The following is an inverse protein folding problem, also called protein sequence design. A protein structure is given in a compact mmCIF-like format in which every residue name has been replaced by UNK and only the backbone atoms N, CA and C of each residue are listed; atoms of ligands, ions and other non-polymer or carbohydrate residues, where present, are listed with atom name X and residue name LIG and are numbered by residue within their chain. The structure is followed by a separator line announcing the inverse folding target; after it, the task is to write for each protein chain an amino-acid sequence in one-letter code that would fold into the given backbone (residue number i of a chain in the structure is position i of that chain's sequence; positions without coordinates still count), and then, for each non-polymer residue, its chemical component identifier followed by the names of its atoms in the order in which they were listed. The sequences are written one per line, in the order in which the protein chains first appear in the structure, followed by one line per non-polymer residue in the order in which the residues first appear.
data_IF_360421293855
#
_entry.id   IF_360421293855
#
_cell.length_a   1.000
_cell.length_b   1.000
_cell.length_c   1.000
_cell.angle_alpha   90.00
_cell.angle_beta   90.00
_cell.angle_gamma   90.00
#
_symmetry.space_group_name_H-M   'P 1'
#
loop_
_entity.id
_entity.type
_entity.pdbx_description
1 polymer ?
#
# COMPACT_ATOMS: atom_id res chain seq x y z
N UNK A 1 -9.02 -3.67 -6.06
CA UNK A 1 -9.94 -4.67 -5.42
C UNK A 1 -10.89 -3.96 -4.07
N UNK A 2 -10.97 -3.05 -3.11
CA UNK A 2 -11.38 -2.41 -2.53
C UNK A 2 -12.50 -1.60 -3.13
N UNK A 3 -11.56 -0.70 -4.31
CA UNK A 3 -12.56 0.25 -4.80
C UNK A 3 -13.68 -0.71 -6.02
N UNK A 4 -13.59 -1.86 -6.56
CA UNK A 4 -14.27 -2.55 -7.07
C UNK A 4 -15.10 -3.41 -6.07
N UNK A 5 -15.07 -3.60 -4.88
CA UNK A 5 -15.82 -4.10 -3.94
C UNK A 5 -17.11 -3.10 -3.45
N UNK A 6 -16.55 -1.74 -3.39
CA UNK A 6 -17.34 -0.89 -3.03
C UNK A 6 -18.61 -0.33 -4.20
N UNK A 7 -17.90 -1.05 -5.23
CA UNK A 7 -18.42 -0.34 -6.45
C UNK A 7 -19.56 -1.30 -6.42
N UNK A 8 -19.30 -3.02 -6.24
CA UNK A 8 -20.37 -4.09 -6.17
C UNK A 8 -21.46 -3.82 -5.06
N UNK A 9 -21.02 -3.30 -4.08
CA UNK A 9 -22.35 -2.85 -3.26
C UNK A 9 -22.83 -2.02 -3.07
N UNK A 10 -22.42 -0.53 -3.40
CA UNK A 10 -22.67 0.93 -3.13
C UNK A 10 -23.33 1.57 -4.32
N UNK A 11 -23.10 1.02 -5.57
CA UNK A 11 -23.52 1.55 -7.02
C UNK A 11 -24.57 2.04 -6.97
N UNK A 12 -24.99 3.10 -7.67
CA UNK A 12 -26.54 3.43 -7.67
C UNK A 12 -27.36 2.78 -8.41
N UNK A 13 -26.83 1.95 -9.61
CA UNK A 13 -27.70 0.81 -10.45
C UNK A 13 -27.31 -0.66 -10.01
N UNK A 14 -26.18 -0.73 -9.88
CA UNK A 14 -25.66 -2.15 -9.34
C UNK A 14 -25.59 -3.27 -8.25
N UNK A 15 -25.57 -1.79 -7.07
CA UNK A 15 -25.29 -1.91 -5.78
C UNK A 15 -26.12 -2.84 -4.93
N UNK A 16 -25.45 -4.16 -4.29
CA UNK A 16 -26.12 -5.21 -3.40
C UNK A 16 -26.89 -4.77 -2.33
N UNK A 17 -26.33 -3.35 -1.89
CA UNK A 17 -26.38 -2.51 -0.78
C UNK A 17 -28.00 -1.88 -0.86
N UNK A 18 -27.59 -1.17 -1.86
CA UNK A 18 -29.02 -0.70 -2.63
C UNK A 18 -30.30 -1.27 -3.13
N UNK A 19 -30.14 -2.39 -3.64
CA UNK A 19 -31.29 -3.50 -3.73
C UNK A 19 -31.71 -4.20 -2.15
N UNK A 20 -30.71 -4.38 -1.37
CA UNK A 20 -31.23 -4.36 -0.03
C UNK A 20 -32.17 -3.28 0.77
N UNK A 21 -32.20 -2.38 0.34
CA UNK A 21 -32.27 -0.99 1.14
C UNK A 21 -33.90 -0.88 0.49
N UNK A 22 -33.82 -1.15 -1.15
CA UNK A 22 -34.92 -1.12 -1.33
C UNK A 22 -36.15 -2.61 -1.48
N UNK A 23 -35.38 -3.36 -0.58
CA UNK A 23 -36.63 -4.20 -0.09
C UNK A 23 -37.27 -3.72 0.86
N UNK A 24 -36.41 -3.12 1.67
CA UNK A 24 -37.50 -1.77 2.99
C UNK A 24 -37.79 -0.84 2.76
N UNK A 25 -37.21 0.05 1.76
CA UNK A 25 -37.96 1.15 1.38
C UNK A 25 -38.41 1.69 -0.36
N UNK A 26 -39.64 1.79 -0.40
CA UNK A 26 -39.61 1.90 -2.23
C UNK A 26 -39.80 3.11 -2.56
N UNK A 27 -37.86 2.82 -3.24
CA UNK A 27 -37.39 3.95 -4.20
C UNK A 27 -36.91 3.65 -5.42
N UNK A 28 -37.02 4.70 -6.13
CA UNK A 28 -36.72 3.70 -7.63
C UNK A 28 -35.03 3.80 -8.03
N UNK A 29 -34.34 4.84 -7.06
CA UNK A 29 -33.21 4.72 -7.31
C UNK A 29 -32.45 4.35 -5.91
N UNK A 30 -31.47 3.31 -6.11
CA UNK A 30 -30.37 3.36 -5.06
C UNK A 30 -30.21 4.23 -3.70
N UNK A 31 -30.18 4.46 -3.02
CA UNK A 31 -30.25 5.52 -2.27
C UNK A 31 -28.64 5.65 -1.75
N UNK A 32 -27.93 5.32 -2.31
CA UNK A 32 -25.91 5.28 -2.09
C UNK A 32 -25.47 5.35 -3.56
N UNK A 33 -24.97 6.31 -3.53
CA UNK A 33 -24.04 6.82 -4.72
C UNK A 33 -22.37 6.35 -4.41
N UNK A 34 -21.85 5.43 -4.53
CA UNK A 34 -20.26 5.39 -4.22
C UNK A 34 -18.81 6.02 -5.34
N UNK A 35 -19.76 6.03 -6.96
CA UNK A 35 -19.11 7.39 -7.50
C UNK A 35 -19.07 8.45 -7.44
N UNK A 36 -19.32 8.85 -6.25
CA UNK A 36 -19.27 10.49 -5.68
C UNK A 36 -17.82 10.94 -4.94
N UNK A 37 -17.86 12.11 -4.89
CA UNK A 37 -16.38 12.38 -3.60
C UNK A 37 -16.67 12.03 -2.27
N UNK A 38 -18.34 11.81 -2.00
CA UNK A 38 -18.54 11.55 -0.63
C UNK A 38 -17.80 10.14 -0.66
N UNK A 39 -18.34 8.84 -1.85
CA UNK A 39 -18.55 7.90 -1.63
C UNK A 39 -16.72 7.12 -1.86
N UNK A 40 -16.11 8.21 -2.97
CA UNK A 40 -14.12 8.01 -3.01
C UNK A 40 -13.87 8.25 -1.67
N UNK A 41 -13.62 9.27 -0.84
CA UNK A 41 -13.34 9.40 0.38
C UNK A 41 -13.61 8.34 1.21
N UNK A 42 -14.62 7.68 1.44
CA UNK A 42 -15.17 6.75 2.17
C UNK A 42 -13.85 5.48 1.98
N UNK A 43 -14.33 5.19 0.67
CA UNK A 43 -13.31 4.22 0.34
C UNK A 43 -11.59 4.36 0.60
N UNK A 44 -11.46 5.44 0.48
CA UNK A 44 -10.32 6.04 0.80
C UNK A 44 -9.82 5.71 2.23
N UNK A 45 -10.69 6.00 3.55
CA UNK A 45 -11.03 6.11 5.00
C UNK A 45 -10.55 4.57 5.15
N UNK A 46 -11.20 3.19 4.51
CA UNK A 46 -11.58 1.94 4.63
C UNK A 46 -10.05 1.32 4.10
N UNK A 47 -9.65 2.30 3.23
CA UNK A 47 -8.33 1.86 2.66
C UNK A 47 -6.98 1.90 3.54
N UNK A 48 -6.69 3.57 4.19
CA UNK A 48 -6.10 3.77 4.81
C UNK A 48 -6.13 4.31 6.15
N UNK A 49 -6.95 3.76 6.89
CA UNK A 49 -7.23 3.45 8.39
C UNK A 49 -6.08 2.70 9.22
N UNK A 50 -5.61 1.42 8.09
CA UNK A 50 -4.56 0.67 9.05
C UNK A 50 -3.21 1.56 9.58
N UNK A 51 -3.16 2.38 8.10
CA UNK A 51 -1.85 3.07 8.73
C UNK A 51 -1.95 3.96 9.45
N UNK A 52 -2.75 4.55 9.78
CA UNK A 52 -3.50 5.54 10.82
C UNK A 52 -3.48 4.75 12.38
N UNK A 53 -3.80 3.78 12.26
CA UNK A 53 -3.78 2.36 13.20
C UNK A 53 -3.23 2.20 13.58
N UNK A 54 -1.75 1.85 12.96
CA UNK A 54 -0.39 1.05 13.94
C UNK A 54 0.41 2.38 13.99
N UNK A 55 0.30 3.82 13.18
CA UNK A 55 0.87 5.15 13.85
C UNK A 55 0.50 5.49 15.17
N UNK A 56 -0.76 5.38 15.67
CA UNK A 56 -1.69 5.76 16.75
C UNK A 56 -1.54 4.70 17.59
N UNK A 57 -1.27 3.89 17.35
CA UNK A 57 -1.29 2.52 18.30
C UNK A 57 0.19 2.31 18.95
N UNK A 58 1.18 2.97 18.17
CA UNK A 58 2.53 3.39 18.67
C UNK A 58 2.18 4.46 19.71
N UNK A 59 2.07 5.07 19.31
CA UNK A 59 2.36 6.50 20.19
C UNK A 59 1.65 6.28 21.42
N UNK A 60 0.33 5.42 21.65
CA UNK A 60 -0.13 4.87 22.45
C UNK A 60 0.62 4.36 23.42
N UNK A 61 1.02 3.30 22.71
CA UNK A 61 2.50 2.73 23.81
C UNK A 61 3.38 3.17 24.36
N UNK A 62 3.78 4.48 23.78
CA UNK A 62 4.58 5.27 24.13
C UNK A 62 4.49 6.42 24.77
N UNK A 63 3.03 6.39 25.16
CA UNK A 63 2.73 7.52 25.98
C UNK A 63 2.69 7.18 27.50
N UNK A 64 3.25 8.11 28.48
CA UNK A 64 3.32 8.24 30.15
C UNK A 64 2.18 8.13 30.53
N UNK A 65 1.33 6.97 30.91
CA UNK A 65 0.15 6.60 31.78
C UNK A 65 -0.08 7.54 32.79
N UNK A 66 1.53 8.43 33.83
CA UNK A 66 1.70 9.18 34.82
C UNK A 66 0.21 10.71 34.70
N UNK A 67 0.45 10.74 33.40
CA UNK A 67 -0.42 11.95 32.85
C UNK A 67 -2.11 11.56 33.39
N UNK A 68 -2.27 10.11 32.75
CA UNK A 68 -3.85 9.98 32.91
C UNK A 68 -4.01 9.52 34.48
N UNK A 69 -3.43 9.06 35.11
CA UNK A 69 -3.28 8.89 36.74
C UNK A 69 -3.52 9.75 37.32
N UNK A 70 -2.45 11.09 37.38
CA UNK A 70 -2.58 12.44 37.53
C UNK A 70 -3.76 12.92 37.58
N UNK A 71 -4.61 12.84 36.23
CA UNK A 71 -5.55 13.56 35.89
C UNK A 71 -6.74 12.91 36.70
N UNK A 72 -6.70 11.16 36.56
CA UNK A 72 -7.70 10.79 37.59
C UNK A 72 -7.66 10.87 39.00
N UNK A 73 -6.78 10.79 39.69
CA UNK A 73 -6.32 11.50 40.94
C UNK A 73 -7.08 13.14 41.51
N UNK A 74 -6.88 13.73 40.64
CA UNK A 74 -7.38 15.07 40.50
C UNK A 74 -9.00 15.71 39.76
N UNK A 75 -9.52 14.00 39.78
CA UNK A 75 -10.92 13.97 39.66
C UNK A 75 -11.06 13.75 38.39
N UNK A 76 -10.13 14.03 37.21
CA UNK A 76 -10.95 13.55 36.02
C UNK A 76 -11.97 12.71 35.36
N UNK A 77 -12.64 12.95 35.37
CA UNK A 77 -13.74 11.48 34.39
C UNK A 77 -13.02 10.73 32.77
N UNK A 78 -13.37 9.95 32.41
CA UNK A 78 -12.82 9.44 31.45
C UNK A 78 -12.72 10.27 30.28
N UNK A 79 -13.50 11.10 30.10
CA UNK A 79 -14.02 11.57 28.66
C UNK A 79 -13.24 12.82 28.89
N UNK A 80 -12.71 13.69 29.89
CA UNK A 80 -11.75 14.98 30.56
C UNK A 80 -10.57 14.38 30.49
N UNK A 81 -10.28 12.93 30.99
CA UNK A 81 -8.72 12.55 30.53
C UNK A 81 -7.89 12.16 28.66
N UNK A 82 -9.40 11.64 28.57
CA UNK A 82 -9.62 11.48 26.74
C UNK A 82 -9.11 12.91 25.88
N UNK A 83 -9.81 13.71 26.32
CA UNK A 83 -10.26 15.14 25.72
C UNK A 83 -8.91 15.88 25.72
N UNK A 84 -8.33 15.69 27.24
CA UNK A 84 -7.46 16.98 28.06
C UNK A 84 -6.33 16.46 27.63
N UNK A 85 -5.71 15.29 28.27
CA UNK A 85 -4.53 14.74 27.95
C UNK A 85 -3.96 13.40 27.41
N UNK A 86 -4.78 12.59 26.83
CA UNK A 86 -4.60 11.66 26.00
C UNK A 86 -4.74 12.22 24.28
N UNK A 87 -5.60 12.95 23.99
CA UNK A 87 -5.61 13.46 22.82
C UNK A 87 -4.32 14.91 22.43
N UNK A 88 -4.16 15.67 23.94
CA UNK A 88 -3.26 16.41 23.89
C UNK A 88 -1.81 16.19 23.36
N UNK A 89 -1.42 14.61 24.62
CA UNK A 89 -0.29 14.19 24.52
C UNK A 89 -0.20 13.57 22.68
N UNK A 90 -1.00 12.90 22.35
CA UNK A 90 -1.27 12.43 21.03
C UNK A 90 -0.80 12.94 19.91
N UNK A 91 -1.53 14.94 20.33
CA UNK A 91 -1.37 15.60 18.74
C UNK A 91 -0.07 15.65 17.77
N UNK A 92 1.14 15.36 17.99
CA UNK A 92 1.74 15.19 16.99
C UNK A 92 2.12 13.75 16.06
N UNK A 93 1.62 12.71 16.99
CA UNK A 93 0.75 11.53 16.24
C UNK A 93 -0.21 11.36 15.71
N UNK A 94 -1.11 12.24 15.65
CA UNK A 94 -2.16 12.81 14.89
C UNK A 94 -2.28 13.83 13.81
N UNK A 95 -1.08 14.22 14.03
CA UNK A 95 -0.75 15.33 12.71
C UNK A 95 0.28 14.41 11.58
N UNK A 96 1.25 13.75 12.35
CA UNK A 96 2.19 13.14 11.61
C UNK A 96 1.50 12.12 10.67
N UNK A 97 0.14 11.47 11.64
CA UNK A 97 -0.86 10.68 11.22
C UNK A 97 -2.05 10.44 9.60
N UNK A 98 -2.57 12.33 10.17
CA UNK A 98 -2.75 12.96 8.91
C UNK A 98 -2.06 13.41 7.66
N UNK A 99 -0.86 13.81 7.51
CA UNK A 99 -0.17 14.35 6.87
C UNK A 99 0.51 13.33 5.64
N UNK A 100 0.54 11.89 6.60
CA UNK A 100 0.74 10.44 5.89
C UNK A 100 -0.06 10.26 5.09
N UNK A 101 -1.23 10.14 5.51
CA UNK A 101 -2.52 9.77 4.74
C UNK A 101 -3.05 10.77 3.50
N UNK A 102 -2.92 12.58 4.26
CA UNK A 102 -2.77 13.39 2.91
C UNK A 102 -2.02 12.91 1.57
N UNK A 103 -0.44 12.71 2.07
CA UNK A 103 0.33 12.47 0.88
C UNK A 103 -0.40 10.94 0.80
N UNK A 104 -0.79 9.92 0.93
CA UNK A 104 -1.21 9.24 0.14
C UNK A 104 -2.08 9.20 -0.45
N UNK A 105 -3.46 10.19 -0.24
CA UNK A 105 -4.10 10.57 -1.01
C UNK A 105 -4.20 11.29 -2.28
N UNK A 106 -3.10 12.06 -2.25
CA UNK A 106 -2.69 12.75 -3.84
C UNK A 106 -1.86 11.94 -4.79
N UNK A 107 -1.33 10.55 -4.09
CA UNK A 107 -0.72 9.84 -5.10
C UNK A 107 -1.93 8.86 -5.03
N UNK A 108 -2.79 8.42 -4.96
CA UNK A 108 -3.98 7.97 -5.39
C UNK A 108 -4.34 7.68 -6.57
N UNK A 109 -4.44 7.01 -7.01
CA UNK A 109 -4.63 6.52 -8.34
C UNK A 109 -6.13 5.35 -9.25
N UNK A 110 -5.69 4.49 -8.18
CA UNK A 110 -6.86 3.29 -8.31
C UNK A 110 -7.96 3.48 -7.66
N UNK A 111 -8.76 4.13 -6.83
CA UNK A 111 -9.85 4.77 -6.16
C UNK A 111 -10.59 5.75 -7.43
N UNK A 112 -9.91 6.58 -7.48
CA UNK A 112 -10.69 7.80 -8.72
C UNK A 112 -10.40 7.18 -9.98
N UNK A 113 -9.52 6.29 -10.24
CA UNK A 113 -9.46 5.71 -11.67
C UNK A 113 -10.91 4.79 -11.85
N UNK A 114 -11.39 4.03 -10.53
CA UNK A 114 -12.33 2.91 -10.93
C UNK A 114 -13.95 3.68 -10.60
N UNK A 115 -13.79 4.60 -9.77
CA UNK A 115 -15.36 5.25 -9.01
C UNK A 115 -15.12 6.32 -9.51
N UNK A 116 -14.10 7.80 -9.53
CA UNK A 116 -14.24 8.96 -9.96
C UNK A 116 -14.59 9.16 -11.47
N UNK A 117 -13.55 8.38 -12.17
CA UNK A 117 -13.87 8.62 -13.92
C UNK A 117 -15.30 8.13 -14.21
N UNK A 118 -16.19 6.69 -13.57
CA UNK A 118 -17.08 6.46 -14.18
C UNK A 118 -18.44 7.55 -13.61
N UNK A 119 -18.04 8.20 -12.70
CA UNK A 119 -19.15 9.52 -11.73
C UNK A 119 -18.99 10.84 -12.22
N UNK A 120 -17.95 10.48 -13.69
CA UNK A 120 -17.51 12.04 -14.19
C UNK A 120 -16.74 12.55 -13.18
N UNK A 121 -16.17 12.57 -12.38
CA UNK A 121 -14.97 13.16 -11.20
C UNK A 121 -13.35 12.88 -11.30
N UNK A 122 -12.78 13.92 -12.02
CA UNK A 122 -11.55 13.91 -12.63
C UNK A 122 -11.07 14.73 -11.62
N UNK A 123 -9.80 13.95 -10.86
CA UNK A 123 -8.63 14.65 -10.17
C UNK A 123 -7.45 14.54 -10.84
N UNK A 124 -6.60 15.20 -9.94
CA UNK A 124 -5.26 15.15 -10.74
C UNK A 124 -4.29 13.64 -11.60
N UNK A 125 -4.65 13.21 -10.97
CA UNK A 125 -3.83 11.73 -10.56
C UNK A 125 -4.52 10.90 -12.06
N UNK A 126 -6.23 11.24 -12.46
CA UNK A 126 -6.67 10.83 -13.31
C UNK A 126 -6.86 11.68 -14.25
N UNK A 127 -6.77 12.63 -14.50
CA UNK A 127 -6.48 13.83 -15.61
C UNK A 127 -5.08 13.12 -16.26
N UNK A 128 -3.79 13.25 -15.53
CA UNK A 128 -2.45 12.93 -16.12
C UNK A 128 -2.74 11.61 -16.98
N UNK A 129 -3.98 10.73 -16.81
CA UNK A 129 -4.36 9.56 -17.08
C UNK A 129 -4.83 9.84 -18.50
N UNK A 130 -5.70 10.43 -18.26
CA UNK A 130 -6.77 10.81 -19.35
C UNK A 130 -5.91 11.21 -20.73
N UNK A 131 -5.23 12.53 -20.21
CA UNK A 131 -4.63 13.25 -21.15
C UNK A 131 -3.28 12.32 -21.85
N UNK A 132 -2.98 11.25 -21.15
CA UNK A 132 -2.13 10.26 -21.87
C UNK A 132 -2.30 9.38 -22.81
N UNK A 133 -3.83 8.88 -22.27
CA UNK A 133 -4.15 7.44 -22.62
C UNK A 133 -5.05 7.66 -23.04
N UNK A 134 -6.31 8.43 -22.97
CA UNK A 134 -7.34 8.29 -23.20
C UNK A 134 -7.61 9.37 -24.35
N UNK A 135 -6.80 10.90 -24.34
CA UNK A 135 -7.15 11.59 -25.36
C UNK A 135 -6.72 11.19 -26.52
N UNK A 136 -7.39 11.18 -27.98
CA UNK A 136 -6.67 10.94 -29.20
C UNK A 136 -6.70 12.63 -29.89
N UNK A 137 -5.54 12.82 -30.28
CA UNK A 137 -4.01 12.65 -30.21
C UNK A 137 -3.84 12.50 -28.61
N UNK A 138 -2.89 11.65 -27.86
CA UNK A 138 -2.22 11.69 -26.72
C UNK A 138 -1.64 12.96 -26.25
N UNK A 139 -2.37 14.02 -25.63
CA UNK A 139 -1.77 15.14 -25.07
C UNK A 139 -0.76 15.08 -23.77
N UNK A 140 0.47 14.39 -24.24
CA UNK A 140 1.96 14.23 -23.40
C UNK A 140 2.19 15.47 -22.38
N UNK A 141 2.34 16.69 -23.32
CA UNK A 141 2.72 18.06 -22.42
C UNK A 141 1.85 18.56 -21.90
N UNK A 142 0.53 18.58 -21.67
CA UNK A 142 -0.33 18.36 -20.49
C UNK A 142 -0.23 17.86 -19.42
N UNK A 143 -0.13 16.35 -19.57
CA UNK A 143 -0.11 15.26 -19.03
C UNK A 143 1.35 15.71 -18.08
N UNK A 144 2.14 15.87 -18.98
CA UNK A 144 3.80 15.90 -18.22
C UNK A 144 3.61 17.23 -17.21
N UNK A 145 3.01 18.25 -17.38
CA UNK A 145 2.59 19.82 -16.77
C UNK A 145 2.22 19.16 -15.44
N UNK A 146 0.36 18.59 -15.89
CA UNK A 146 -0.01 18.18 -14.43
C UNK A 146 0.34 16.96 -13.65
N UNK A 147 1.94 16.22 -13.97
CA UNK A 147 2.72 15.60 -13.21
C UNK A 147 3.40 16.26 -12.58
N UNK A 148 4.25 17.19 -12.87
CA UNK A 148 5.21 18.30 -12.23
C UNK A 148 4.62 18.82 -11.57
N UNK A 149 2.88 19.28 -11.20
CA UNK A 149 2.36 19.78 -10.62
C UNK A 149 1.94 18.97 -9.09
N UNK A 150 1.51 17.72 -9.23
CA UNK A 150 1.58 16.79 -8.44
C UNK A 150 2.47 16.49 -7.74
N UNK A 151 4.34 16.27 -8.67
CA UNK A 151 4.76 16.20 -8.15
C UNK A 151 5.57 16.99 -6.90
N UNK A 152 5.27 18.08 -7.15
CA UNK A 152 6.33 19.22 -6.49
C UNK A 152 5.26 19.07 -5.17
N UNK A 153 3.75 18.99 -5.41
CA UNK A 153 2.71 19.05 -3.91
C UNK A 153 3.26 17.33 -3.54
N UNK A 154 2.97 16.62 -3.67
CA UNK A 154 3.94 15.28 -2.94
C UNK A 154 5.09 15.16 -2.72
N UNK A 155 6.03 15.75 -2.90
CA UNK A 155 7.68 16.45 -2.28
C UNK A 155 7.23 17.37 -1.04
N UNK A 156 6.55 18.26 -1.44
CA UNK A 156 6.14 19.44 -0.35
C UNK A 156 5.36 18.67 0.92
N UNK A 157 4.91 17.64 0.68
CA UNK A 157 3.51 16.99 1.40
C UNK A 157 4.73 15.84 2.36
N UNK A 158 5.64 15.43 1.54
CA UNK A 158 6.76 14.41 2.22
C UNK A 158 7.70 15.33 3.21
N UNK A 159 7.75 16.32 2.53
CA UNK A 159 9.06 17.47 3.43
C UNK A 159 8.34 17.85 4.53
N UNK A 160 6.95 17.90 4.36
CA UNK A 160 6.53 18.78 5.43
C UNK A 160 6.23 16.97 6.35
N UNK A 161 5.97 16.06 5.98
CA UNK A 161 5.45 14.83 7.01
C UNK A 161 6.82 14.47 7.49
N UNK A 162 7.71 14.50 6.92
CA UNK A 162 9.18 14.32 7.87
C UNK A 162 9.62 15.12 8.82
N UNK A 163 9.72 16.94 8.02
CA UNK A 163 9.89 17.65 9.54
C UNK A 163 9.02 17.88 10.38
N UNK A 164 7.58 17.93 10.29
CA UNK A 164 6.71 17.05 11.78
C UNK A 164 6.84 16.21 12.54
N UNK A 165 7.42 14.77 11.62
CA UNK A 165 7.53 13.27 12.54
C UNK A 165 9.16 13.71 13.47
N UNK A 166 10.19 14.43 12.66
CA UNK A 166 10.79 14.33 13.32
C UNK A 166 11.04 14.85 14.69
N UNK A 167 10.13 16.34 14.61
CA UNK A 167 9.74 16.91 15.85
C UNK A 167 8.86 15.97 16.95
N UNK A 168 7.92 15.33 16.05
CA UNK A 168 6.86 14.22 17.15
C UNK A 168 7.67 13.48 17.92
N UNK A 169 8.94 12.61 17.41
CA UNK A 169 9.84 11.77 17.92
C UNK A 169 10.45 12.49 18.89
N UNK A 170 10.98 13.53 18.89
CA UNK A 170 11.53 14.41 20.26
C UNK A 170 10.87 14.69 21.02
N UNK A 171 9.55 15.01 21.14
CA UNK A 171 8.62 15.16 22.48
C UNK A 171 8.60 14.07 22.85
N UNK A 172 8.14 12.67 22.65
CA UNK A 172 7.99 11.31 22.68
C UNK A 172 9.31 11.07 23.97
N UNK A 173 9.53 12.22 25.39
CA UNK A 173 10.19 11.31 26.20
C UNK A 173 9.91 10.27 26.94
N UNK A 174 10.50 9.37 26.12
CA UNK A 174 11.42 7.89 26.74
C UNK A 174 12.17 8.35 27.84
N UNK A 175 11.38 8.42 28.86
CA UNK A 175 11.90 8.44 30.25
C UNK A 175 12.69 7.06 30.88
N UNK A 176 14.26 6.80 31.05
CA UNK A 176 14.58 5.72 31.16
C UNK A 176 13.67 4.67 31.86
N UNK A 177 12.96 4.45 32.79
CA UNK A 177 11.81 4.50 33.75
C UNK A 177 11.32 3.40 33.06
N UNK A 178 11.39 1.52 32.69
CA UNK A 178 10.49 0.72 32.23
C UNK A 178 8.83 0.82 32.63
N UNK A 179 7.99 1.69 31.46
CA UNK A 179 6.72 2.15 31.49
C UNK A 179 6.18 0.62 31.30
N UNK A 180 5.04 -0.02 32.47
CA UNK A 180 4.48 -0.76 31.90
C UNK A 180 2.96 -0.14 31.32
N UNK A 181 2.57 -0.16 30.61
CA UNK A 181 1.17 -0.18 29.94
C UNK A 181 0.04 -0.45 30.55
N UNK A 182 -0.76 -0.10 31.35
CA UNK A 182 -2.24 -0.53 31.91
C UNK A 182 -2.71 -0.64 31.00
N UNK A 183 -3.81 -2.35 31.12
CA UNK A 183 -4.50 -2.01 30.00
C UNK A 183 -5.74 -1.46 30.58
N UNK A 184 -6.70 -0.70 30.17
CA UNK A 184 -8.02 -0.11 30.73
C UNK A 184 -8.92 -0.80 30.91
N UNK A 185 -9.33 -1.16 32.26
CA UNK A 185 -10.55 -2.03 32.64
C UNK A 185 -11.90 -1.78 31.50
N UNK A 186 -12.25 -2.27 30.44
CA UNK A 186 -13.94 -1.67 30.08
C UNK A 186 -14.43 -2.56 30.81
N UNK A 187 -14.54 -3.49 31.75
CA UNK A 187 -15.58 -3.86 32.35
C UNK A 187 -16.63 -4.56 31.20
N UNK A 188 -17.96 -4.82 31.62
CA UNK A 188 -19.17 -4.93 30.74
C UNK A 188 -19.22 -4.58 29.07
N UNK A 189 -18.94 -3.46 29.31
CA UNK A 189 -18.20 -2.14 27.67
C UNK A 189 -17.01 -2.91 26.64
N UNK A 190 -16.78 -4.00 27.17
CA UNK A 190 -15.86 -4.62 26.53
C UNK A 190 -16.21 -5.29 25.01
N UNK A 191 -17.54 -6.00 25.48
CA UNK A 191 -18.55 -7.09 24.73
C UNK A 191 -19.48 -5.74 23.35
N UNK A 192 -19.51 -4.52 23.86
CA UNK A 192 -20.00 -3.46 23.09
C UNK A 192 -18.45 -2.93 21.96
N UNK A 193 -17.91 -2.83 22.94
CA UNK A 193 -16.60 -2.06 21.95
C UNK A 193 -15.96 -3.82 20.98
N UNK A 194 -16.31 -4.58 21.18
CA UNK A 194 -15.39 -5.72 20.50
C UNK A 194 -16.49 -6.08 19.31
N UNK A 195 -17.89 -5.43 19.70
CA UNK A 195 -18.92 -5.71 18.56
C UNK A 195 -18.69 -4.50 17.70
N UNK A 196 -18.56 -3.45 18.15
CA UNK A 196 -18.19 -1.75 17.39
C UNK A 196 -17.32 -2.29 16.46
N UNK A 197 -15.93 -2.51 16.74
CA UNK A 197 -14.92 -3.00 15.86
C UNK A 197 -14.78 -4.08 15.33
N UNK A 198 -15.88 -5.39 15.52
CA UNK A 198 -16.03 -6.31 14.91
C UNK A 198 -16.73 -6.15 13.66
N UNK A 199 -17.61 -5.38 13.81
CA UNK A 199 -19.03 -4.53 12.70
C UNK A 199 -17.78 -3.24 11.84
N UNK A 200 -16.69 -2.48 12.40
CA UNK A 200 -15.91 -2.16 11.76
C UNK A 200 -14.78 -2.93 10.47
N UNK A 201 -15.03 -3.90 11.40
CA UNK A 201 -13.83 -4.31 10.84
C UNK A 201 -14.79 -5.80 9.36
N UNK A 202 -15.21 -5.78 9.55
CA UNK A 202 -16.38 -6.66 8.69
C UNK A 202 -17.22 -5.46 7.73
N UNK A 203 -17.19 -4.66 8.00
CA UNK A 203 -17.98 -3.58 7.14
C UNK A 203 -16.73 -2.89 6.14
N UNK A 204 -15.68 -2.43 6.46
CA UNK A 204 -14.59 -1.68 5.85
C UNK A 204 -13.96 -3.40 5.08
N UNK A 205 -13.76 -3.93 5.61
CA UNK A 205 -12.08 -5.00 5.08
C UNK A 205 -13.45 -6.32 4.56
N UNK A 206 -14.42 -6.60 5.15
CA UNK A 206 -14.53 -7.96 4.63
C UNK A 206 -15.86 -8.37 3.80
N UNK A 207 -16.79 -7.39 3.95
CA UNK A 207 -17.74 -7.38 3.10
C UNK A 207 -17.39 -6.63 1.59
N UNK A 208 -16.52 -5.84 1.35
CA UNK A 208 -16.14 -5.67 0.31
C UNK A 208 -15.12 -6.90 -0.54
N UNK A 209 -14.67 -7.58 0.15
CA UNK A 209 -13.77 -8.85 -0.56
C UNK A 209 -14.91 -9.82 -1.08
N UNK A 210 -16.03 -9.69 0.13
CA UNK A 210 -17.20 -10.94 -0.12
C UNK A 210 -17.95 -10.20 -1.10
N UNK A 211 -18.25 -9.04 -1.48
CA UNK A 211 -18.99 -9.14 -2.70
C UNK A 211 -18.06 -9.05 -3.86
N UNK A 212 -16.64 -8.51 -3.83
CA UNK A 212 -15.99 -9.08 -5.27
C UNK A 212 -15.59 -10.81 -5.52
N UNK A 213 -15.65 -11.42 -4.19
CA UNK A 213 -15.80 -12.94 -4.65
C UNK A 213 -17.23 -13.58 -4.86
N UNK A 214 -17.97 -12.47 -3.85
CA UNK A 214 -19.55 -13.10 -4.85
C UNK A 214 -19.74 -12.97 -6.79
N UNK A 215 -19.22 -11.56 -6.70
CA UNK A 215 -18.70 -11.64 -8.38
C UNK A 215 -18.51 -12.14 -8.76
N UNK A 216 -17.16 -13.06 -8.81
CA UNK A 216 -16.10 -14.09 -9.14
C UNK A 216 -16.78 -15.77 -9.63
N UNK A 217 -17.86 -15.52 -8.57
CA UNK A 217 -18.83 -16.82 -8.65
C UNK A 217 -19.62 -16.95 -10.14
N UNK A 218 -19.68 -15.89 -10.76
CA UNK A 218 -21.11 -16.15 -11.71
C UNK A 218 -20.42 -15.40 -12.55
N UNK A 219 -20.64 -15.86 -14.18
CA UNK A 219 -20.45 -15.50 -15.64
C UNK A 219 -20.68 -13.76 -15.88
N UNK A 220 -21.90 -13.60 -15.22
CA UNK A 220 -21.97 -11.72 -15.49
C UNK A 220 -22.65 -11.71 -14.18
N UNK A 221 -22.19 -9.93 -13.84
CA UNK A 221 -23.03 -9.34 -12.38
C UNK A 221 -24.09 -9.39 -12.29
N UNK A 222 -24.18 -10.15 -11.04
CA UNK A 222 -25.12 -10.86 -10.13
C UNK A 222 -25.32 -10.12 -8.56
N UNK A 223 -26.10 -9.08 -8.17
CA UNK A 223 -26.17 -9.06 -6.72
C UNK A 223 -26.81 -10.59 -6.03
N UNK A 224 -26.22 -10.06 -4.81
CA UNK A 224 -26.44 -10.96 -4.06
C UNK A 224 -27.36 -11.54 -3.76
N UNK A 225 -28.34 -12.64 -3.44
CA UNK A 225 -29.38 -13.64 -3.28
C UNK A 225 -29.06 -14.78 -2.97
N UNK A 226 -30.01 -15.03 -1.51
CA UNK A 226 -30.07 -16.61 -1.31
C UNK A 226 -30.38 -17.70 -2.24
N UNK A 227 -31.65 -17.24 -2.81
CA UNK A 227 -31.73 -18.25 -4.13
C UNK A 227 -30.50 -18.47 -5.56
N UNK A 228 -29.49 -17.38 -5.17
CA UNK A 228 -28.53 -17.25 -6.24
C UNK A 228 -27.49 -18.29 -5.95
N UNK A 229 -27.44 -18.24 -4.34
CA UNK A 229 -26.33 -19.44 -3.77
C UNK A 229 -26.36 -20.75 -4.91
N UNK A 230 -27.32 -21.70 -4.75
CA UNK A 230 -26.98 -23.06 -5.45
C UNK A 230 -26.48 -23.02 -6.92
N UNK A 231 -26.95 -21.85 -7.68
CA UNK A 231 -26.14 -21.51 -9.24
C UNK A 231 -24.31 -20.93 -8.86
N UNK A 232 -23.95 -20.57 -7.71
CA UNK A 232 -22.70 -19.82 -7.74
C UNK A 232 -21.47 -21.59 -8.42
N UNK A 233 -20.46 -20.76 -9.08
CA UNK A 233 -19.71 -21.98 -9.65
C UNK A 233 -18.43 -21.05 -10.05
N UNK A 234 -17.51 -22.02 -10.01
CA UNK A 234 -15.92 -21.59 -10.13
C UNK A 234 -15.65 -21.51 -11.81
N UNK A 235 -17.27 -21.63 -12.56
CA UNK A 235 -16.23 -21.24 -13.88
C UNK A 235 -15.65 -20.42 -14.65
N UNK A 236 -16.11 -19.05 -13.82
CA UNK A 236 -15.29 -17.67 -14.53
C UNK A 236 -13.55 -18.14 -13.90
N UNK A 237 -13.48 -18.58 -13.14
CA UNK A 237 -11.97 -18.52 -12.56
C UNK A 237 -11.29 -19.83 -14.04
N UNK A 238 -12.05 -21.00 -14.17
CA UNK A 238 -11.81 -21.74 -15.67
C UNK A 238 -11.40 -21.08 -17.00
N UNK A 239 -12.73 -19.76 -17.06
CA UNK A 239 -12.34 -18.69 -18.24
C UNK A 239 -11.04 -18.23 -17.97
N UNK A 240 -10.91 -17.67 -16.81
CA UNK A 240 -9.84 -16.60 -16.75
C UNK A 240 -7.99 -17.46 -17.03
N UNK A 241 -8.21 -18.30 -16.35
CA UNK A 241 -7.43 -19.71 -16.54
C UNK A 241 -7.67 -20.03 -18.24
N UNK A 242 -8.06 -20.22 -18.90
CA UNK A 242 -8.48 -20.52 -20.15
C UNK A 242 -7.72 -19.04 -21.23
N UNK A 243 -7.55 -18.22 -20.87
CA UNK A 243 -7.61 -17.16 -21.89
C UNK A 243 -6.17 -16.78 -21.51
N UNK A 244 -5.26 -17.00 -22.99
CA UNK A 244 -3.90 -16.51 -23.19
C UNK A 244 -3.19 -15.18 -22.33
N UNK A 245 -4.29 -14.71 -22.36
CA UNK A 245 -3.50 -12.97 -22.19
C UNK A 245 -3.72 -12.97 -20.52
N UNK A 246 -4.90 -13.55 -20.11
CA UNK A 246 -4.54 -13.73 -18.54
C UNK A 246 -3.84 -13.93 -18.12
N UNK A 247 -3.28 -15.60 -18.69
CA UNK A 247 -2.53 -16.56 -18.12
C UNK A 247 -0.97 -15.42 -18.86
N UNK A 248 -0.67 -15.01 -19.52
CA UNK A 248 0.33 -14.25 -19.85
C UNK A 248 1.03 -13.00 -18.84
N UNK A 249 -0.41 -12.29 -19.06
CA UNK A 249 0.13 -11.42 -17.41
C UNK A 249 0.20 -11.45 -15.92
N UNK A 250 -0.50 -12.69 -15.78
CA UNK A 250 -0.11 -13.65 -14.41
C UNK A 250 1.59 -13.64 -14.83
N UNK A 251 1.87 -14.70 -15.36
CA UNK A 251 3.34 -14.70 -15.43
C UNK A 251 4.38 -13.56 -15.20
N UNK A 252 4.07 -12.75 -16.23
CA UNK A 252 4.64 -11.35 -16.20
C UNK A 252 4.66 -10.44 -15.24
N UNK A 253 4.03 -10.55 -14.31
CA UNK A 253 3.87 -10.35 -13.50
C UNK A 253 4.47 -10.65 -12.21
N UNK A 254 4.45 -12.27 -12.03
CA UNK A 254 5.40 -12.75 -11.07
C UNK A 254 6.75 -12.90 -11.87
N UNK A 255 6.87 -12.67 -12.95
CA UNK A 255 8.48 -12.68 -13.18
C UNK A 255 9.23 -11.31 -12.67
N UNK A 256 8.59 -9.87 -13.48
CA UNK A 256 8.42 -9.21 -12.96
C UNK A 256 8.67 -8.66 -11.33
N UNK A 257 7.91 -8.99 -10.44
CA UNK A 257 8.00 -9.06 -9.51
C UNK A 257 8.90 -9.44 -8.59
N UNK A 258 9.27 -10.55 -8.77
CA UNK A 258 10.64 -11.22 -8.43
C UNK A 258 11.77 -10.63 -8.77
N UNK A 259 12.11 -9.89 -10.15
CA UNK A 259 13.08 -9.60 -10.65
C UNK A 259 13.28 -8.14 -9.79
N UNK A 260 12.25 -7.33 -9.58
CA UNK A 260 12.08 -6.49 -8.86
C UNK A 260 12.22 -6.53 -7.40
N UNK A 261 12.22 -7.19 -6.61
CA UNK A 261 12.31 -7.66 -5.54
C UNK A 261 13.75 -8.11 -5.02
N UNK A 262 14.13 -8.98 -5.93
CA UNK A 262 15.74 -9.46 -6.45
C UNK A 262 16.38 -7.91 -6.22
N UNK A 263 16.65 -7.47 -7.55
CA UNK A 263 17.68 -6.12 -7.81
C UNK A 263 17.19 -5.07 -6.86
N UNK A 264 16.10 -4.84 -5.92
CA UNK A 264 15.70 -3.60 -4.91
C UNK A 264 16.41 -4.30 -3.70
N UNK A 265 16.40 -5.82 -3.49
CA UNK A 265 16.87 -5.97 -2.05
C UNK A 265 18.81 -6.04 -2.12
N UNK A 266 18.95 -6.28 -3.50
CA UNK A 266 20.78 -6.52 -3.65
C UNK A 266 21.13 -5.10 -3.52
N UNK A 267 20.38 -4.40 -4.53
CA UNK A 267 20.94 -2.96 -4.27
C UNK A 267 21.32 -2.06 -3.20
N UNK A 268 19.96 -2.60 -2.46
CA UNK A 268 19.83 -1.34 -1.21
C UNK A 268 20.42 -2.09 -0.29
N UNK A 269 20.55 -3.87 0.11
CA UNK A 269 21.39 -4.00 0.95
C UNK A 269 23.10 -3.42 1.02
N UNK A 270 23.38 -3.45 -0.29
CA UNK A 270 24.67 -2.59 -0.50
C UNK A 270 24.66 -1.55 -0.12
N UNK A 271 24.08 -0.37 -0.48
CA UNK A 271 23.26 0.80 -0.30
C UNK A 271 23.40 1.28 1.17
N UNK A 272 22.12 0.46 2.00
CA UNK A 272 22.28 0.39 3.40
C UNK A 272 23.60 0.06 3.95
N UNK A 273 24.55 -0.43 4.03
CA UNK A 273 25.52 -0.91 4.46
C UNK A 273 26.29 0.43 4.29
N UNK A 274 26.72 0.90 2.84
CA UNK A 274 27.72 2.58 2.80
C UNK A 274 27.09 3.22 4.11
N UNK A 275 25.92 3.19 3.69
CA UNK A 275 24.81 4.31 4.34
C UNK A 275 25.31 4.43 5.64
N UNK A 276 24.84 3.30 6.62
CA UNK A 276 24.95 2.95 7.74
C UNK A 276 26.39 2.67 8.61
N UNK A 277 27.46 1.65 7.83
CA UNK A 277 28.83 1.55 8.36
C UNK A 277 29.70 2.13 7.81
N UNK A 278 29.87 2.35 6.34
CA UNK A 278 31.02 3.17 5.97
C UNK A 278 31.35 4.78 6.24
N UNK A 279 32.58 4.82 6.08
CA UNK A 279 32.97 6.60 6.39
C UNK A 279 33.34 7.08 4.96
N UNK A 280 32.79 6.24 4.30
CA UNK A 280 33.21 7.19 2.83
C UNK A 280 32.41 8.40 2.40
N UNK A 281 33.27 9.12 2.18
CA UNK A 281 32.41 10.83 1.72
C UNK A 281 30.84 10.48 0.38
N UNK A 282 30.25 11.00 1.24
CA UNK A 282 28.97 10.83 0.27
C UNK A 282 27.90 9.84 0.60
N UNK A 283 27.77 9.05 2.02
CA UNK A 283 27.03 8.15 2.19
C UNK A 283 25.76 8.52 2.50
N UNK A 284 26.18 9.72 3.04
CA UNK A 284 24.23 10.66 2.87
C UNK A 284 23.68 10.66 1.62
N UNK A 285 24.50 11.07 1.20
CA UNK A 285 23.63 11.64 -0.64
C UNK A 285 23.26 9.88 -1.07
N UNK A 286 24.05 8.80 -1.05
CA UNK A 286 23.00 7.71 -1.06
C UNK A 286 22.03 7.26 -0.48
N UNK A 287 21.93 7.29 0.87
CA UNK A 287 20.59 7.19 1.33
C UNK A 287 19.43 8.33 1.39
N UNK A 288 19.74 9.69 0.97
CA UNK A 288 19.00 10.65 0.59
C UNK A 288 18.44 10.12 -1.25
N UNK A 289 19.24 9.84 -2.07
CA UNK A 289 18.78 9.48 -3.50
C UNK A 289 18.06 8.24 -3.56
N UNK A 290 18.49 7.20 -2.97
CA UNK A 290 17.73 5.95 -2.93
C UNK A 290 16.30 6.46 -2.08
N UNK A 291 16.24 7.14 -0.89
CA UNK A 291 14.62 7.50 -1.05
C UNK A 291 14.00 8.63 -1.69
N UNK A 292 15.03 8.82 -2.70
CA UNK A 292 14.29 10.28 -3.15
C UNK A 292 12.80 9.53 -3.87
N UNK A 293 12.77 8.65 -4.50
CA UNK A 293 11.25 7.94 -5.05
C UNK A 293 10.34 8.08 -4.22
N UNK A 294 10.41 8.30 -2.94
CA UNK A 294 9.06 7.83 -2.08
C UNK A 294 8.18 9.41 -1.96
N UNK A 295 8.47 10.20 -2.60
CA UNK A 295 7.86 11.50 -3.18
C UNK A 295 6.94 11.12 -4.57
N UNK A 296 7.32 10.13 -5.81
CA UNK A 296 6.65 10.26 -6.43
C UNK A 296 5.84 9.42 -6.75
N UNK A 297 4.91 10.19 -7.31
CA UNK A 297 3.43 9.13 -7.37
C UNK A 297 3.56 7.96 -8.37
N UNK A 298 3.26 7.08 -7.98
CA UNK A 298 2.97 6.05 -9.02
C UNK A 298 2.57 6.22 -10.48
N UNK A 299 1.67 7.21 -11.04
CA UNK A 299 1.43 7.96 -12.21
C UNK A 299 2.61 8.97 -12.75
N UNK A 300 2.72 9.35 -11.91
CA UNK A 300 3.94 10.32 -12.29
C UNK A 300 5.16 9.50 -13.12
N UNK A 301 5.19 8.33 -12.08
CA UNK A 301 6.54 7.31 -12.58
C UNK A 301 6.22 7.01 -13.93
N UNK A 302 4.89 6.29 -14.00
CA UNK A 302 4.58 5.71 -15.53
C UNK A 302 4.22 6.80 -16.37
N UNK A 303 4.17 7.67 -16.69
CA UNK A 303 4.19 9.36 -17.70
C UNK A 303 5.80 9.53 -17.92
N UNK A 304 6.55 9.69 -16.54
CA UNK A 304 8.19 10.25 -16.69
C UNK A 304 8.68 9.12 -17.61
N UNK A 305 8.42 7.88 -17.01
CA UNK A 305 9.45 6.44 -17.39
C UNK A 305 9.00 6.98 -18.94
N UNK A 306 7.27 6.52 -19.30
CA UNK A 306 7.02 6.60 -21.15
C UNK A 306 7.54 7.86 -21.46
N UNK A 307 7.70 9.10 -21.21
CA UNK A 307 8.26 9.84 -21.78
C UNK A 307 9.68 9.72 -21.78
N UNK A 308 10.34 9.40 -21.25
CA UNK A 308 11.90 9.01 -21.87
C UNK A 308 12.39 8.20 -22.25
N UNK A 309 11.07 6.97 -21.91
CA UNK A 309 11.50 6.05 -23.64
C UNK A 309 10.94 6.37 -24.78
N UNK A 310 9.71 7.32 -25.26
CA UNK A 310 9.79 7.61 -26.52
C UNK A 310 10.77 8.82 -26.90
N UNK A 311 11.19 9.20 -26.50
CA UNK A 311 12.81 9.84 -26.71
C UNK A 311 14.27 9.40 -27.14
N UNK A 312 14.29 7.75 -26.51
CA UNK A 312 15.46 7.25 -26.23
C UNK A 312 15.41 6.09 -27.82
N UNK A 313 16.39 6.24 -28.56
CA UNK A 313 17.01 5.52 -29.41
C UNK A 313 16.94 4.17 -29.50
N UNK A 314 16.43 3.38 -28.29
CA UNK A 314 16.68 2.10 -27.65
C UNK A 314 15.60 1.03 -27.66
N UNK A 315 15.45 -0.13 -28.70
CA UNK A 315 14.39 -0.70 -28.78
C UNK A 315 13.64 -0.89 -27.79
N UNK A 316 13.13 -0.63 -26.46
CA UNK A 316 13.15 -1.40 -25.13
C UNK A 316 11.83 -1.03 -25.07
N UNK A 317 11.04 -0.46 -25.82
CA UNK A 317 9.37 0.10 -25.74
C UNK A 317 8.48 -1.64 -25.82
N UNK A 318 7.59 -1.34 -24.82
CA UNK A 318 6.90 -2.35 -24.41
C UNK A 318 7.24 -3.68 -24.46
N UNK A 319 8.40 -3.54 -23.51
CA UNK A 319 9.08 -4.83 -22.88
C UNK A 319 8.89 -4.63 -21.35
N UNK A 320 9.05 -6.02 -20.81
CA UNK A 320 9.08 -6.15 -19.21
C UNK A 320 10.03 -5.42 -18.77
N UNK A 321 11.27 -5.21 -19.63
CA UNK A 321 12.39 -4.45 -18.66
C UNK A 321 12.30 -3.10 -18.29
N UNK A 322 11.48 -2.00 -18.77
CA UNK A 322 10.57 -0.72 -19.00
C UNK A 322 10.36 -0.56 -17.23
N UNK A 323 9.02 -1.88 -17.17
CA UNK A 323 8.13 -1.58 -16.26
C UNK A 323 9.14 -2.16 -15.03
N UNK A 324 10.06 -3.22 -15.15
CA UNK A 324 10.85 -3.45 -14.43
C UNK A 324 11.79 -2.30 -13.59
N UNK A 325 12.79 -1.49 -14.54
CA UNK A 325 12.98 -0.15 -14.02
C UNK A 325 12.44 1.10 -13.47
N UNK A 326 10.82 1.04 -13.86
CA UNK A 326 10.36 1.54 -13.02
C UNK A 326 9.97 1.50 -11.67
N UNK A 327 9.42 0.29 -11.76
CA UNK A 327 9.37 -0.74 -10.19
C UNK A 327 10.24 -0.71 -9.26
N UNK A 328 11.37 -0.84 -10.06
CA UNK A 328 13.23 -0.89 -9.10
C UNK A 328 12.71 0.49 -8.55
N UNK A 329 12.90 1.37 -9.51
CA UNK A 329 13.06 2.77 -8.38
C UNK A 329 11.70 3.35 -7.46
N UNK A 330 10.71 2.78 -7.93
CA UNK A 330 9.24 3.23 -7.32
C UNK A 330 10.06 2.26 -5.57
N UNK A 331 10.22 1.33 -5.55
CA UNK A 331 10.26 0.09 -4.75
C UNK A 331 11.65 0.20 -3.89
N UNK A 332 12.99 0.80 -4.36
CA UNK A 332 14.25 1.36 -4.00
C UNK A 332 13.80 2.02 -2.31
N UNK A 333 13.10 2.93 -1.83
CA UNK A 333 12.91 3.69 -0.35
C UNK A 333 12.30 2.30 0.47
N UNK A 334 11.70 1.59 -0.16
CA UNK A 334 11.36 0.49 0.87
C UNK A 334 12.09 -0.41 0.75
N UNK A 335 13.13 -1.02 0.02
CA UNK A 335 14.28 -1.89 0.18
C UNK A 335 15.02 -1.05 1.29
N UNK A 336 15.47 0.16 0.75
CA UNK A 336 16.39 1.09 1.58
C UNK A 336 16.09 1.32 3.27
N UNK A 337 15.07 1.26 3.70
CA UNK A 337 14.12 1.41 4.68
C UNK A 337 15.08 0.03 5.45
N UNK A 338 14.62 -1.03 5.07
CA UNK A 338 13.65 -2.52 5.41
C UNK A 338 15.11 -2.58 5.63
N UNK A 339 16.43 -2.91 4.68
CA UNK A 339 17.50 -3.21 4.95
C UNK A 339 18.50 -2.42 5.96
N UNK A 340 18.33 -1.08 5.75
CA UNK A 340 18.81 0.09 7.09
C UNK A 340 18.50 -0.79 8.35
N UNK A 341 16.95 -1.08 8.63
CA UNK A 341 16.44 -1.35 10.26
C UNK A 341 16.98 -3.09 10.25
N UNK A 342 17.55 -3.59 9.32
CA UNK A 342 18.19 -5.00 9.81
C UNK A 342 19.13 -4.49 10.35
N UNK A 343 19.83 -4.16 9.51
CA UNK A 343 21.60 -3.64 9.41
C UNK A 343 21.76 -3.08 11.12
N UNK A 344 20.93 -1.59 11.20
CA UNK A 344 21.02 -1.33 12.79
C UNK A 344 20.93 -2.25 14.17
N UNK A 345 20.22 -3.82 13.84
CA UNK A 345 20.07 -4.44 14.95
C UNK A 345 21.19 -5.12 15.23
N UNK A 346 22.58 -5.03 14.63
CA UNK A 346 23.34 -5.66 14.67
C UNK A 346 24.83 -4.95 14.84
N UNK A 347 25.45 -5.53 16.18
CA UNK A 347 26.88 -4.85 16.72
C UNK A 347 27.64 -4.77 15.73
N UNK A 348 28.21 -3.36 15.62
CA UNK A 348 29.55 -2.97 14.57
C UNK A 348 30.54 -4.02 14.68
N UNK A 349 30.85 -4.44 15.99
CA UNK A 349 32.12 -5.40 16.45
C UNK A 349 31.80 -6.89 15.89
N UNK A 350 31.27 -7.33 15.32
CA UNK A 350 31.12 -8.01 14.94
C UNK A 350 32.29 -8.39 13.42
N UNK A 351 31.73 -6.92 12.58
CA UNK A 351 32.55 -6.64 11.28
C UNK A 351 34.22 -6.29 11.93
N UNK A 352 34.37 -5.24 12.78
CA UNK A 352 35.76 -4.88 13.29
C UNK A 352 36.42 -6.49 14.09
N UNK A 353 35.90 -7.51 14.27
CA UNK A 353 36.52 -9.18 15.02
C UNK A 353 36.77 -9.28 13.34
N UNK A 354 36.12 -9.56 12.07
CA UNK A 354 36.65 -9.88 11.38
C UNK A 354 37.76 -9.06 10.44
N UNK A 355 37.64 -7.73 10.79
CA UNK A 355 38.76 -6.82 10.22
C UNK A 355 40.06 -7.17 10.56
N UNK A 356 39.98 -7.24 12.05
CA UNK A 356 40.96 -7.34 12.95
C UNK A 356 41.75 -9.03 12.51
N UNK A 357 40.92 -9.98 12.22
CA UNK A 357 41.21 -11.40 11.86
C UNK A 357 42.03 -11.15 9.92
N UNK A 358 41.80 -10.11 9.43
CA UNK A 358 42.71 -10.19 8.07
C UNK A 358 41.81 -10.06 7.19
N UNK A 359 39.91 -10.51 7.57
CA UNK A 359 39.33 -10.42 5.92
C UNK A 359 38.46 -8.95 5.19
N UNK A 360 38.76 -9.36 4.22
CA UNK A 360 38.32 -7.99 3.67
C UNK A 360 36.98 -7.94 3.47
N UNK A 361 36.27 -6.52 3.26
CA UNK A 361 35.11 -6.35 3.07
C UNK A 361 33.98 -7.50 2.63
N UNK A 362 34.39 -7.99 1.40
CA UNK A 362 33.60 -8.88 0.90
C UNK A 362 33.39 -10.31 1.59
N UNK A 363 34.52 -10.79 2.32
CA UNK A 363 33.99 -11.68 3.13
C UNK A 363 33.71 -11.29 4.34
N UNK A 364 33.65 -10.24 4.96
CA UNK A 364 32.84 -9.67 6.12
C UNK A 364 31.63 -9.67 5.69
N UNK A 365 31.52 -9.03 4.53
CA UNK A 365 29.67 -9.24 4.07
C UNK A 365 29.44 -10.22 3.64
N UNK A 366 30.02 -11.16 2.99
CA UNK A 366 29.00 -12.33 2.49
C UNK A 366 28.89 -13.55 3.63
N UNK A 367 30.38 -13.54 4.88
CA UNK A 367 30.12 -14.58 6.12
C UNK A 367 29.49 -14.07 7.22
N UNK A 368 29.68 -12.91 7.42
CA UNK A 368 29.11 -12.46 8.74
C UNK A 368 27.82 -11.47 8.04
N UNK A 369 27.54 -10.22 7.80
CA UNK A 369 26.49 -9.60 7.81
C UNK A 369 25.40 -9.88 6.98
N UNK A 370 25.80 -10.20 5.82
CA UNK A 370 24.70 -10.85 5.25
C UNK A 370 23.81 -12.31 5.47
N UNK A 371 24.29 -13.12 6.13
CA UNK A 371 23.76 -14.09 7.22
C UNK A 371 22.45 -13.07 7.84
N UNK A 372 23.38 -12.75 8.94
CA UNK A 372 22.69 -12.24 10.07
C UNK A 372 21.81 -10.76 9.59
N UNK A 373 21.72 -10.63 8.48
CA UNK A 373 20.29 -9.61 8.13
C UNK A 373 19.76 -10.15 6.98
N UNK A 374 19.59 -11.38 6.33
CA UNK A 374 18.87 -12.08 5.34
C UNK A 374 17.66 -12.40 5.78
N UNK A 375 17.45 -12.86 7.23
CA UNK A 375 16.17 -12.54 7.66
C UNK A 375 15.02 -11.20 7.55
N UNK A 376 15.73 -10.18 7.59
CA UNK A 376 15.34 -8.71 7.22
C UNK A 376 15.16 -8.52 5.85
N UNK A 377 16.22 -9.16 5.31
CA UNK A 377 16.36 -8.81 3.46
C UNK A 377 15.63 -9.91 2.79
N UNK A 378 14.72 -11.24 3.34
CA UNK A 378 13.56 -11.57 3.24
C UNK A 378 12.36 -10.99 3.37
N UNK A 379 12.58 -10.94 4.18
CA UNK A 379 11.12 -9.67 4.88
C UNK A 379 11.12 -8.58 3.79
N UNK A 380 11.61 -8.13 3.45
CA UNK A 380 12.20 -7.08 2.78
C UNK A 380 11.70 -7.33 1.07
N UNK A 381 11.66 -8.57 1.00
CA UNK A 381 12.30 -9.26 -0.74
C UNK A 381 10.27 -9.89 -1.21
N UNK A 382 9.88 -9.77 -0.03
CA UNK A 382 8.75 -10.80 -0.24
C UNK A 382 7.37 -9.51 0.10
N UNK A 383 7.90 -8.17 0.62
CA UNK A 383 6.70 -7.10 0.94
C UNK A 383 7.21 -6.36 -0.79
N UNK A 384 8.06 -6.06 -1.05
CA UNK A 384 8.54 -5.77 -2.18
C UNK A 384 7.60 -6.60 -3.62
N UNK A 385 8.03 -7.69 -3.25
CA UNK A 385 7.55 -8.62 -4.15
C UNK A 385 5.68 -8.43 -4.43
N UNK A 386 5.03 -8.60 -3.58
CA UNK A 386 3.68 -8.44 -2.93
C UNK A 386 3.37 -7.05 -3.54
N UNK A 387 4.39 -6.21 -3.04
CA UNK A 387 3.96 -4.33 -3.67
C UNK A 387 3.84 -4.71 -5.29
N UNK A 388 4.80 -4.69 -5.80
CA UNK A 388 5.46 -4.64 -7.41
C UNK A 388 4.43 -5.55 -8.12
N UNK A 389 3.91 -7.23 -7.39
CA UNK A 389 2.70 -7.73 -8.10
C UNK A 389 1.86 -6.98 -8.38
N UNK A 390 1.25 -6.66 -7.29
CA UNK A 390 -0.32 -5.10 -7.30
C UNK A 390 -0.14 -4.12 -7.90
N UNK A 391 0.62 -3.55 -8.45
CA UNK A 391 1.25 -1.97 -8.78
C UNK A 391 0.41 -2.30 -10.17
N UNK A 392 -0.65 -1.06 -10.05
CA UNK A 392 -0.81 -0.62 -11.35
C UNK A 392 -1.00 0.82 -12.05
N UNK A 393 -0.66 1.90 -11.17
CA UNK A 393 -0.26 3.19 -10.92
C UNK A 393 0.88 3.31 -12.02
N UNK A 394 1.72 2.57 -12.04
CA UNK A 394 2.52 3.10 -12.93
C UNK A 394 2.73 2.18 -14.32
N UNK A 395 2.24 0.42 -13.91
CA UNK A 395 1.92 -0.26 -15.21
C UNK A 395 1.26 0.30 -16.18
N UNK A 396 0.16 0.68 -15.90
CA UNK A 396 -0.83 1.12 -16.56
C UNK A 396 -0.41 2.29 -17.84
N UNK A 397 0.67 2.98 -18.24
CA UNK A 397 1.27 3.65 -18.66
C UNK A 397 2.11 2.88 -19.76
N UNK A 398 2.86 1.92 -19.41
CA UNK A 398 3.52 1.19 -19.62
C UNK A 398 3.50 0.07 -20.43
N UNK A 399 2.33 -0.17 -20.22
CA UNK A 399 1.84 -1.82 -20.28
C UNK A 399 1.52 -1.82 -22.11
N UNK A 400 2.17 -3.41 -22.53
CA UNK A 400 2.18 -2.92 -24.12
C UNK A 400 1.94 -4.59 -24.48
N UNK A 401 1.22 -4.71 -25.29
CA UNK A 401 0.77 -6.55 -25.71
C UNK A 401 1.40 -7.36 -25.44
N UNK A 402 3.09 -6.78 -25.41
CA UNK A 402 4.06 -7.73 -24.89
C UNK A 402 4.33 -8.14 -23.66
N UNK A 403 4.03 -6.62 -22.88
CA UNK A 403 4.19 -6.50 -21.38
C UNK A 403 3.00 -6.46 -20.84
N UNK A 404 2.23 -7.23 -20.79
CA UNK A 404 0.87 -7.24 -19.83
C UNK A 404 0.99 -7.66 -18.70
N UNK A 405 0.67 -7.00 -17.90
CA UNK A 405 0.22 -7.17 -15.87
C UNK A 405 -1.06 -7.08 -15.76
N UNK A 406 -1.27 -8.31 -14.29
CA UNK A 406 -2.44 -8.73 -14.13
C UNK A 406 -3.29 -7.69 -13.60
N UNK A 407 -2.48 -6.59 -12.99
CA UNK A 407 -3.35 -5.19 -12.68
C UNK A 407 -3.94 -4.57 -13.47
N UNK A 408 -3.24 -3.93 -14.96
CA UNK A 408 -3.47 -3.53 -16.04
C UNK A 408 -4.70 -4.39 -16.95
N UNK A 409 -4.82 -5.82 -16.85
CA UNK A 409 -5.89 -6.50 -17.59
C UNK A 409 -6.87 -6.71 -16.42
N UNK A 410 -6.90 -6.89 -15.37
CA UNK A 410 -8.19 -6.66 -14.23
C UNK A 410 -8.45 -5.56 -14.57
N UNK A 411 -8.10 -4.15 -14.47
CA UNK A 411 -8.85 -2.96 -15.16
C UNK A 411 -9.56 -2.95 -16.44
N UNK A 412 -8.78 -3.31 -17.50
CA UNK A 412 -8.85 -3.70 -18.64
C UNK A 412 -10.20 -4.48 -18.86
N UNK A 413 -10.20 -5.56 -18.18
CA UNK A 413 -11.82 -5.94 -17.72
C UNK A 413 -12.59 -6.10 -17.26
N UNK A 414 -12.59 -5.26 -16.35
CA UNK A 414 -13.48 -4.05 -15.61
C UNK A 414 -14.05 -2.80 -16.32
N UNK A 415 -13.29 -2.31 -17.29
CA UNK A 415 -13.82 -1.01 -18.20
C UNK A 415 -14.17 -1.34 -19.85
N UNK A 416 -14.01 -2.86 -20.32
CA UNK A 416 -14.72 -3.74 -20.81
C UNK A 416 -16.30 -4.40 -20.70
N UNK A 417 -16.26 -3.90 -19.33
CA UNK A 417 -17.69 -4.39 -18.92
C UNK A 417 -17.90 -5.73 -18.15
N UNK A 418 -16.51 -6.53 -18.43
CA UNK A 418 -16.54 -8.49 -17.96
C UNK A 418 -15.57 -8.05 -16.04
N UNK A 419 -16.67 -7.37 -15.70
CA UNK A 419 -16.53 -7.13 -14.13
C UNK A 419 -16.83 -8.50 -13.36
N UNK A 420 -16.85 -9.75 -13.49
CA UNK A 420 -16.88 -10.52 -13.22
C UNK A 420 -15.23 -11.21 -13.50
N UNK A 421 -15.06 -11.27 -14.98
CA UNK A 421 -13.39 -11.45 -14.72
C UNK A 421 -12.90 -10.79 -13.75
N UNK A 422 -12.76 -9.33 -14.13
CA UNK A 422 -12.19 -8.52 -13.22
C UNK A 422 -12.21 -8.98 -11.83
N UNK A 423 -13.28 -9.64 -11.01
CA UNK A 423 -13.05 -9.59 -10.05
C UNK A 423 -12.72 -11.11 -9.57
N UNK A 424 -12.47 -12.04 -10.65
CA UNK A 424 -11.80 -13.18 -10.45
C UNK A 424 -10.11 -13.40 -10.71
N UNK A 425 -10.54 -12.31 -11.31
CA UNK A 425 -8.41 -11.74 -11.74
C UNK A 425 -7.91 -11.36 -10.11
N UNK A 426 -9.31 -10.21 -9.51
CA UNK A 426 -9.04 -9.67 -8.42
C UNK A 426 -8.94 -10.69 -7.02
N UNK A 427 -9.47 -11.66 -7.11
CA UNK A 427 -9.45 -13.15 -5.80
C UNK A 427 -8.29 -14.01 -5.94
N UNK A 428 -7.61 -13.98 -7.31
CA UNK A 428 -6.82 -15.11 -7.91
C UNK A 428 -5.32 -13.46 -7.34
N UNK A 429 -5.68 -12.11 -7.47
CA UNK A 429 -4.44 -11.86 -7.23
C UNK A 429 -4.42 -11.56 -5.92
N UNK A 430 -5.61 -11.34 -4.79
CA UNK A 430 -5.68 -11.47 -3.69
C UNK A 430 -4.91 -12.40 -2.72
N UNK A 431 -5.36 -13.79 -3.64
CA UNK A 431 -4.91 -14.97 -3.16
C UNK A 431 -3.53 -15.34 -3.01
N UNK A 432 -2.73 -14.58 -4.48
CA UNK A 432 -1.13 -14.95 -4.08
C UNK A 432 -0.85 -13.59 -3.31
N UNK A 433 -1.24 -12.40 -2.88
CA UNK A 433 -0.73 -11.75 -2.20
C UNK A 433 -0.70 -12.31 -0.74
N UNK A 434 -1.73 -12.95 -0.20
CA UNK A 434 -2.25 -13.54 0.82
C UNK A 434 -0.97 -14.56 1.46
N UNK A 435 -0.96 -15.38 0.20
CA UNK A 435 0.08 -16.56 0.63
C UNK A 435 1.35 -16.22 0.71
N UNK A 436 1.69 -15.16 -0.25
CA UNK A 436 2.92 -14.51 -0.13
C UNK A 436 3.11 -13.43 1.22
N UNK A 437 2.18 -12.84 1.62
CA UNK A 437 2.17 -12.27 3.41
C UNK A 437 2.38 -12.99 4.41
N UNK A 438 1.58 -14.44 4.39
CA UNK A 438 1.55 -15.49 5.18
C UNK A 438 3.50 -16.19 5.33
N UNK A 439 3.83 -16.42 3.91
CA UNK A 439 4.79 -17.04 3.84
C UNK A 439 5.86 -15.67 4.65
N UNK A 440 5.90 -14.64 4.35
CA UNK A 440 6.62 -13.97 4.65
C UNK A 440 6.78 -13.51 6.46
N UNK A 441 5.21 -13.91 6.92
CA UNK A 441 5.30 -13.84 8.37
C UNK A 441 5.74 -15.29 9.04
N UNK A 442 5.66 -16.22 8.64
CA UNK A 442 6.00 -17.42 8.95
C UNK A 442 7.76 -17.51 8.91
N UNK A 443 8.25 -17.45 8.06
CA UNK A 443 9.77 -16.94 8.01
C UNK A 443 10.42 -16.09 9.07
N UNK A 444 9.66 -15.08 9.07
CA UNK A 444 10.10 -14.02 10.04
C UNK A 444 9.75 -14.60 11.30
N UNK A 445 9.02 -15.40 11.89
CA UNK A 445 8.99 -15.97 12.84
C UNK A 445 10.05 -17.49 13.75
N UNK A 446 10.49 -18.00 12.20
CA UNK A 446 11.01 -19.05 12.31
C UNK A 446 12.93 -18.09 12.16
N UNK A 447 13.12 -17.31 12.26
CA UNK A 447 14.31 -16.78 11.97
C UNK A 447 14.42 -16.65 13.52
N UNK A 448 13.66 -15.67 13.98
CA UNK A 448 13.49 -15.19 15.50
C UNK A 448 13.49 -16.31 16.21
N UNK A 449 13.28 -17.78 16.34
CA UNK A 449 13.27 -18.81 17.23
C UNK A 449 14.62 -19.12 16.66
N UNK A 450 15.43 -18.88 15.77
CA UNK A 450 16.77 -19.60 15.38
C UNK A 450 18.03 -19.02 15.34
N UNK A 451 18.05 -17.35 15.86
CA UNK A 451 18.35 -16.16 16.42
C UNK A 451 18.92 -15.92 17.69
#
# INVERSE_FOLDING_TARGET
LMALGWNALANVRIGTLNRLLQSFVPVTQGPLDINTIAGMTWVFGTHLYPIVFLIMGAAFRTMDPALEEAAALSGAGVWARLRTVTLAVSRPAILSALLIVFVRGLESFDVPLILGLPGKINVLTTEVYSTATLHRPPELGISATLGLILLAVSIAGVYVYRSATARALAFATITGKGYRPQPLQLGRARHVIALVCGVFFFVTLALPLLSVFWLSLFPFVRQFSLDAIPRASFAQYAYVLSYSAMVEAFRNSIINSVLVATVVVLLTSIAAWIAVRSRVPGRAALDTLAFAPIGVPGTIMGVSVLLVYLTLPIPVYGTLFIVTIAHVTLFLPYGMRLASDALLRIHPQLEEVSALSGAGWLRTYRAIVLPLILPGLLAAWVTILAASFRELSTSIFLASPQARFVSVIMYTAYTDGNTTAAAALGMVMMLVVFVLAVLAGVFSRLVRVAA
#
